data_IF_009900788584
#
_entry.id   IF_009900788584
#
_cell.length_a   1.000
_cell.length_b   1.000
_cell.length_c   1.000
_cell.angle_alpha   90.00
_cell.angle_beta   90.00
_cell.angle_gamma   90.00
#
_symmetry.space_group_name_H-M   'P 1'
#
loop_
_entity.id
_entity.type
_entity.pdbx_description
1 polymer ?
#
# COMPACT_ATOMS: atom_id res chain seq x y z
N UNK A 1 -43.42 -25.53 23.45
CA UNK A 1 -42.60 -24.41 22.40
C UNK A 1 -43.71 -24.28 21.32
N UNK A 2 -44.39 -23.17 20.92
CA UNK A 2 -44.73 -22.50 19.94
C UNK A 2 -44.35 -23.08 18.47
N UNK A 3 -44.67 -23.71 17.26
CA UNK A 3 -44.12 -24.00 15.99
C UNK A 3 -43.03 -23.02 15.55
N UNK A 4 -43.74 -21.47 15.84
CA UNK A 4 -43.31 -20.26 15.60
C UNK A 4 -41.97 -20.09 16.28
N UNK A 5 -41.61 -19.91 17.64
CA UNK A 5 -40.56 -20.40 17.69
C UNK A 5 -39.53 -20.96 17.85
N UNK A 6 -39.76 -21.86 16.98
CA UNK A 6 -39.10 -23.24 16.58
C UNK A 6 -38.60 -23.01 15.11
N UNK A 7 -39.54 -22.29 14.33
CA UNK A 7 -39.03 -21.93 13.24
C UNK A 7 -37.81 -20.74 13.28
N UNK A 8 -38.55 -19.30 14.32
CA UNK A 8 -37.14 -18.69 14.67
C UNK A 8 -35.59 -19.21 14.76
N UNK A 9 -35.62 -20.23 15.76
CA UNK A 9 -34.21 -20.67 16.18
C UNK A 9 -33.71 -21.34 15.05
N UNK A 10 -34.71 -21.91 13.90
CA UNK A 10 -34.18 -22.90 12.90
C UNK A 10 -33.72 -21.76 12.28
N UNK A 11 -34.43 -20.85 11.64
CA UNK A 11 -34.09 -19.60 11.08
C UNK A 11 -32.74 -19.00 11.67
N UNK A 12 -32.58 -18.66 12.31
CA UNK A 12 -31.18 -17.86 13.32
C UNK A 12 -29.91 -18.54 13.46
N UNK A 13 -30.24 -19.95 13.54
CA UNK A 13 -29.31 -21.33 13.62
C UNK A 13 -29.00 -21.55 11.68
N UNK A 14 -29.46 -21.05 10.89
CA UNK A 14 -29.15 -21.28 9.46
C UNK A 14 -28.34 -19.87 9.57
N UNK A 15 -28.60 -19.05 9.86
CA UNK A 15 -28.06 -17.66 9.44
C UNK A 15 -26.44 -17.71 9.92
N UNK A 16 -26.46 -18.64 11.13
CA UNK A 16 -25.13 -18.74 11.78
C UNK A 16 -24.11 -19.24 11.29
N UNK A 17 -24.95 -20.49 10.52
CA UNK A 17 -24.06 -21.45 9.91
C UNK A 17 -23.44 -20.51 8.38
N UNK A 18 -24.16 -20.01 8.13
CA UNK A 18 -23.98 -18.98 6.83
C UNK A 18 -22.99 -18.28 6.94
N UNK A 19 -23.13 -17.43 7.86
CA UNK A 19 -22.05 -16.67 8.25
C UNK A 19 -20.92 -16.87 8.78
N UNK A 20 -20.82 -18.16 9.38
CA UNK A 20 -19.52 -18.76 10.13
C UNK A 20 -18.94 -19.13 8.18
N UNK A 21 -19.86 -20.07 7.42
CA UNK A 21 -18.90 -20.56 6.46
C UNK A 21 -18.25 -19.19 5.60
N UNK A 22 -19.17 -18.18 5.19
CA UNK A 22 -18.73 -16.82 4.57
C UNK A 22 -17.29 -16.51 5.09
N UNK A 23 -17.33 -16.35 6.41
CA UNK A 23 -15.81 -15.80 7.12
C UNK A 23 -15.00 -16.56 6.94
N UNK A 24 -15.13 -18.23 7.18
CA UNK A 24 -14.37 -19.31 6.58
C UNK A 24 -13.60 -19.52 5.73
N UNK A 25 -14.97 -19.11 4.31
CA UNK A 25 -14.26 -19.14 3.03
C UNK A 25 -13.38 -18.01 2.86
N UNK A 26 -13.90 -16.70 3.44
CA UNK A 26 -12.92 -15.84 3.19
C UNK A 26 -11.73 -15.63 3.72
N UNK A 27 -11.47 -16.59 4.64
CA UNK A 27 -10.09 -16.34 5.38
C UNK A 27 -9.16 -17.74 5.07
N UNK A 28 -9.98 -18.79 4.06
CA UNK A 28 -9.01 -19.26 3.03
C UNK A 28 -8.99 -18.73 1.87
N UNK A 29 -9.72 -17.97 1.11
CA UNK A 29 -9.69 -17.47 -0.03
C UNK A 29 -8.70 -16.12 -0.20
N UNK A 30 -8.80 -15.22 0.60
CA UNK A 30 -7.81 -14.02 1.17
C UNK A 30 -7.66 -13.89 2.40
N UNK A 31 -6.06 -14.84 2.97
CA UNK A 31 -5.78 -14.34 4.08
C UNK A 31 -5.19 -13.50 4.19
N UNK A 32 -4.77 -12.71 3.25
CA UNK A 32 -3.71 -11.42 3.71
C UNK A 32 -4.93 -10.50 3.99
N UNK A 33 -6.06 -10.44 3.57
CA UNK A 33 -7.78 -9.81 4.24
C UNK A 33 -8.07 -10.20 5.55
N UNK A 34 -7.98 -11.65 6.04
CA UNK A 34 -7.91 -11.90 7.15
C UNK A 34 -7.27 -11.43 7.96
N UNK A 35 -6.01 -11.79 7.87
CA UNK A 35 -4.98 -11.41 8.83
C UNK A 35 -4.97 -9.79 9.13
N UNK A 36 -5.26 -9.22 8.31
CA UNK A 36 -5.68 -7.42 8.52
C UNK A 36 -6.16 -6.96 9.72
N UNK A 37 -7.30 -8.26 9.32
CA UNK A 37 -8.56 -7.89 10.38
C UNK A 37 -8.73 -8.37 11.67
N UNK A 38 -7.91 -9.59 12.03
CA UNK A 38 -7.51 -10.21 13.06
C UNK A 38 -5.97 -10.80 13.29
N UNK A 39 -5.19 -9.77 13.30
CA UNK A 39 -3.90 -10.65 13.52
C UNK A 39 -3.02 -11.25 14.63
N UNK A 40 -3.94 -11.88 15.27
CA UNK A 40 -4.09 -12.36 16.53
C UNK A 40 -4.30 -13.69 15.82
N UNK A 41 -5.28 -13.24 15.40
CA UNK A 41 -5.74 -14.61 14.67
C UNK A 41 -4.83 -15.74 13.96
N UNK A 42 -3.52 -14.90 12.77
CA UNK A 42 -2.49 -15.46 12.14
C UNK A 42 -1.15 -15.44 13.18
N UNK A 43 -1.61 -15.71 14.04
CA UNK A 43 -0.36 -15.55 15.35
C UNK A 43 0.64 -14.78 15.48
N UNK A 44 -0.04 -13.49 14.73
CA UNK A 44 0.88 -12.07 15.46
C UNK A 44 0.96 -11.66 16.64
N UNK A 45 1.69 -10.73 17.63
CA UNK A 45 1.60 -9.94 18.58
C UNK A 45 1.42 -8.70 18.08
N UNK A 46 0.39 -7.81 19.37
CA UNK A 46 1.07 -6.03 18.97
C UNK A 46 2.17 -5.93 19.30
N UNK A 47 3.12 -5.13 19.02
CA UNK A 47 4.28 -4.92 19.22
C UNK A 47 4.39 -3.00 19.98
N UNK A 48 3.75 -2.34 19.10
CA UNK A 48 2.86 -1.07 19.29
C UNK A 48 1.70 -0.95 18.48
N UNK A 49 0.82 0.60 18.97
CA UNK A 49 -0.18 0.42 18.59
C UNK A 49 -0.39 0.50 16.70
N UNK A 50 -1.19 -0.37 16.56
CA UNK A 50 -1.09 -0.08 15.14
C UNK A 50 0.28 -1.21 14.07
N UNK A 51 0.85 -2.00 15.04
CA UNK A 51 2.34 -2.46 14.79
C UNK A 51 1.89 -3.93 15.24
N UNK A 52 2.32 -5.13 14.44
CA UNK A 52 1.86 -6.37 15.04
C UNK A 52 2.83 -7.19 13.96
N UNK A 53 4.06 -8.17 14.66
CA UNK A 53 4.74 -9.03 14.18
C UNK A 53 5.15 -10.30 15.07
N UNK A 54 5.78 -11.18 14.73
CA UNK A 54 6.03 -12.50 14.86
C UNK A 54 6.08 -12.37 16.63
N UNK A 55 5.43 -13.51 17.41
CA UNK A 55 5.54 -13.71 18.13
C UNK A 55 7.35 -13.77 19.02
N UNK A 56 7.43 -13.93 20.26
CA UNK A 56 9.01 -14.04 20.65
C UNK A 56 10.09 -13.22 19.82
N UNK A 57 9.90 -11.81 19.66
CA UNK A 57 11.14 -11.31 18.77
C UNK A 57 12.09 -10.85 19.96
N UNK A 58 13.38 -10.90 19.79
CA UNK A 58 14.44 -10.87 20.60
C UNK A 58 14.25 -9.19 20.36
N UNK A 59 14.88 -8.32 21.72
CA UNK A 59 14.46 -6.32 21.82
C UNK A 59 15.41 -5.70 20.87
N UNK A 60 16.31 -6.13 19.86
CA UNK A 60 17.16 -5.66 19.01
C UNK A 60 16.12 -5.78 17.64
N UNK A 61 15.52 -6.90 17.35
CA UNK A 61 14.44 -6.93 16.32
C UNK A 61 13.48 -6.17 16.40
N UNK A 62 12.63 -6.33 17.61
CA UNK A 62 11.68 -5.11 17.77
C UNK A 62 11.72 -4.23 18.00
N UNK A 63 13.22 -3.27 18.18
CA UNK A 63 13.79 -2.07 17.52
C UNK A 63 13.71 -1.79 16.63
N UNK A 64 14.68 -2.80 15.62
CA UNK A 64 14.42 -2.41 13.93
C UNK A 64 12.84 -2.03 13.55
N UNK A 65 12.37 -3.06 14.45
CA UNK A 65 10.51 -2.56 13.67
C UNK A 65 9.91 -1.19 13.46
N UNK A 66 10.36 -1.13 15.52
CA UNK A 66 9.74 0.46 15.12
C UNK A 66 10.36 1.21 14.90
N UNK A 67 12.37 1.13 14.34
CA UNK A 67 12.48 2.32 13.87
C UNK A 67 12.27 1.81 12.37
N UNK A 68 12.06 1.06 11.56
CA UNK A 68 11.75 1.33 10.06
C UNK A 68 10.05 2.13 9.99
N UNK A 69 9.19 1.77 10.81
CA UNK A 69 7.54 2.16 10.64
C UNK A 69 8.33 3.97 10.92
N UNK A 70 8.94 4.02 12.30
CA UNK A 70 8.56 5.21 12.63
C UNK A 70 9.57 6.16 11.39
N UNK A 71 10.72 5.97 10.82
CA UNK A 71 10.99 6.41 9.61
C UNK A 71 10.00 6.56 7.83
N UNK A 72 9.35 5.46 7.85
CA UNK A 72 8.48 5.08 7.29
C UNK A 72 7.69 5.96 7.33
N UNK A 73 6.85 6.39 8.54
CA UNK A 73 5.58 7.19 9.01
C UNK A 73 5.93 9.03 8.60
N UNK A 74 7.85 8.54 8.92
CA UNK A 74 8.04 10.15 8.93
C UNK A 74 8.04 10.29 7.31
N UNK A 75 8.59 9.70 6.33
CA UNK A 75 8.60 10.26 4.95
C UNK A 75 7.37 10.55 4.44
N UNK A 76 6.45 9.91 4.65
CA UNK A 76 4.96 9.64 4.25
C UNK A 76 4.29 10.97 4.70
N UNK A 77 4.50 11.52 6.22
CA UNK A 77 3.69 12.74 6.88
C UNK A 77 4.40 13.81 6.40
N UNK A 78 5.96 14.12 6.01
CA UNK A 78 6.66 14.88 5.60
C UNK A 78 6.46 15.38 4.10
N UNK A 79 5.96 14.35 3.33
CA UNK A 79 5.66 14.59 1.78
C UNK A 79 4.38 14.94 1.98
N UNK A 80 3.44 14.81 2.77
CA UNK A 80 1.71 15.18 2.09
C UNK A 80 1.63 16.22 3.61
N UNK A 81 2.30 16.33 4.01
CA UNK A 81 2.44 17.38 4.82
C UNK A 81 1.12 16.94 6.47
N UNK A 82 1.55 16.09 6.57
CA UNK A 82 0.25 15.22 7.70
C UNK A 82 0.15 13.87 7.27
N UNK A 83 -0.61 13.03 8.18
CA UNK A 83 -1.18 12.10 7.69
C UNK A 83 -3.01 12.17 7.97
N UNK A 84 -3.40 11.47 6.97
CA UNK A 84 -5.06 11.23 6.78
C UNK A 84 -5.34 9.46 7.25
N UNK A 85 -4.14 8.46 7.16
CA UNK A 85 -4.37 7.29 7.07
C UNK A 85 -3.36 6.91 8.38
N UNK A 86 -4.13 5.34 8.69
CA UNK A 86 -3.47 4.85 10.01
C UNK A 86 -3.54 3.37 9.75
N UNK A 87 -2.81 2.98 8.68
CA UNK A 87 -2.75 1.63 8.42
C UNK A 87 -2.39 0.80 9.63
N UNK A 88 -3.04 -0.55 9.90
CA UNK A 88 -2.33 -1.58 10.50
C UNK A 88 -0.86 -2.59 9.65
N UNK A 89 0.16 -2.39 10.30
CA UNK A 89 1.24 -2.87 9.68
C UNK A 89 1.50 -4.17 10.30
N UNK A 90 1.64 -5.31 9.65
CA UNK A 90 2.32 -6.74 9.54
C UNK A 90 3.28 -6.84 9.35
N UNK A 91 4.44 -7.31 10.16
CA UNK A 91 5.69 -7.03 10.04
C UNK A 91 6.07 -8.55 10.02
N UNK A 92 6.24 -9.79 9.52
CA UNK A 92 7.34 -10.76 9.29
C UNK A 92 8.61 -10.94 8.77
N UNK A 93 9.03 -11.57 10.13
CA UNK A 93 10.73 -11.56 9.97
C UNK A 93 10.82 -13.30 9.54
N UNK A 94 10.09 -13.90 9.40
CA UNK A 94 10.22 -14.88 8.26
C UNK A 94 9.57 -15.21 7.36
N UNK A 95 9.89 -15.88 5.92
CA UNK A 95 8.99 -16.56 4.94
C UNK A 95 7.69 -17.26 5.53
N UNK A 96 7.55 -18.00 6.83
CA UNK A 96 6.78 -18.92 7.22
C UNK A 96 5.73 -17.79 7.79
N UNK A 97 6.15 -16.98 8.63
CA UNK A 97 5.19 -15.74 9.04
C UNK A 97 4.06 -15.24 7.66
N UNK A 98 5.13 -15.04 6.87
CA UNK A 98 4.67 -14.06 5.85
C UNK A 98 3.73 -14.86 5.12
N UNK A 99 4.22 -15.94 4.47
CA UNK A 99 3.04 -16.79 3.98
C UNK A 99 1.84 -16.98 4.61
N UNK A 100 2.11 -17.17 5.69
CA UNK A 100 1.02 -17.57 6.45
C UNK A 100 -0.44 -16.33 7.14
N UNK A 101 0.31 -14.87 6.36
CA UNK A 101 -0.92 -13.98 6.38
C UNK A 101 -1.14 -13.71 5.16
N UNK A 102 -0.99 -14.34 4.60
CA UNK A 102 -1.01 -14.30 2.58
C UNK A 102 0.05 -13.82 1.68
N UNK A 103 0.92 -13.47 2.39
CA UNK A 103 2.09 -12.76 1.62
C UNK A 103 2.70 -13.92 0.88
N UNK A 104 3.61 -13.43 -0.86
CA UNK A 104 3.73 -14.05 -1.83
C UNK A 104 5.55 -13.79 -2.14
N UNK A 105 6.31 -12.90 -3.07
CA UNK A 105 6.90 -12.80 -3.75
C UNK A 105 7.60 -11.64 -3.42
N UNK A 106 6.60 -10.74 -2.92
CA UNK A 106 6.71 -9.18 -2.99
C UNK A 106 7.68 -8.87 -1.83
N UNK A 107 7.78 -7.87 -1.40
CA UNK A 107 8.53 -6.77 -0.04
C UNK A 107 8.03 -6.68 0.68
N UNK A 108 6.54 -6.23 0.38
CA UNK A 108 5.55 -5.71 0.83
C UNK A 108 4.42 -5.48 -0.05
N UNK A 109 3.62 -5.30 0.83
CA UNK A 109 2.18 -5.10 -0.21
C UNK A 109 0.94 -4.52 1.09
N UNK A 110 0.70 -3.29 0.20
CA UNK A 110 -0.98 -2.38 0.91
C UNK A 110 -2.07 -3.28 0.44
N UNK A 111 -2.55 -3.33 1.49
CA UNK A 111 -3.88 -4.72 2.13
C UNK A 111 -5.24 -3.93 1.68
N UNK A 112 -5.74 -3.58 0.83
CA UNK A 112 -7.06 -3.08 0.28
C UNK A 112 -6.78 -1.57 0.29
N UNK A 113 -5.72 -0.85 0.15
CA UNK A 113 -5.48 0.66 0.87
C UNK A 113 -5.74 0.81 2.07
N UNK A 114 -5.77 -0.22 3.24
CA UNK A 114 -5.80 0.24 4.55
C UNK A 114 -4.82 -0.80 5.60
N UNK A 115 -3.98 -1.57 5.33
CA UNK A 115 -3.11 -1.82 6.44
C UNK A 115 -2.09 -2.58 5.04
N UNK A 116 -0.63 -2.42 5.71
CA UNK A 116 0.75 -3.15 5.14
C UNK A 116 0.84 -4.34 5.34
N UNK A 117 1.30 -4.71 5.13
CA UNK A 117 2.05 -6.32 5.39
C UNK A 117 3.55 -6.01 4.52
N UNK A 118 4.12 -6.14 6.28
CA UNK A 118 6.23 -6.77 5.34
C UNK A 118 6.63 -7.74 5.03
N UNK A 119 7.48 -8.30 3.79
CA UNK A 119 8.17 -9.45 4.16
C UNK A 119 9.40 -9.38 4.89
N UNK A 120 9.71 -10.58 5.22
CA UNK A 120 11.24 -10.15 5.64
C UNK A 120 12.24 -9.66 4.67
N UNK A 121 11.97 -9.52 4.03
CA UNK A 121 12.90 -8.19 2.53
C UNK A 121 12.40 -7.00 2.58
N UNK A 122 11.20 -6.37 3.36
CA UNK A 122 10.54 -5.47 3.18
C UNK A 122 10.80 -5.09 4.61
N UNK A 123 11.50 -5.18 5.18
CA UNK A 123 11.63 -4.60 6.66
C UNK A 123 12.79 -3.81 6.79
N UNK A 124 11.97 -2.57 6.14
CA UNK A 124 13.10 -1.44 5.22
C UNK A 124 12.09 -0.25 5.09
N UNK A 125 12.82 0.89 5.53
CA UNK A 125 12.09 2.07 5.97
C UNK A 125 11.62 2.53 4.23
N UNK A 126 12.42 2.00 3.26
CA UNK A 126 11.95 2.19 1.94
C UNK A 126 10.49 1.67 1.34
N UNK A 127 10.86 0.37 1.62
CA UNK A 127 9.54 -0.48 1.04
C UNK A 127 8.53 -0.24 2.07
N UNK A 128 8.71 -0.41 3.56
CA UNK A 128 7.40 -0.14 4.20
C UNK A 128 7.09 1.41 3.83
N UNK A 129 7.59 2.44 3.87
CA UNK A 129 6.75 3.94 3.05
C UNK A 129 6.14 4.01 1.60
N UNK A 130 6.56 2.79 0.88
CA UNK A 130 6.33 3.14 -0.12
C UNK A 130 4.49 2.19 0.00
N UNK A 131 4.78 1.24 0.74
CA UNK A 131 3.55 0.86 0.98
C UNK A 131 2.30 1.54 1.47
N UNK A 132 2.96 2.37 2.27
CA UNK A 132 2.40 3.08 3.11
C UNK A 132 1.94 4.31 2.69
N UNK A 133 2.70 4.91 1.65
CA UNK A 133 2.11 5.83 0.33
C UNK A 133 0.89 5.40 -0.23
N UNK A 134 0.46 4.19 -0.67
CA UNK A 134 -0.45 3.68 -1.36
C UNK A 134 -2.10 4.09 -0.18
N UNK A 135 -1.71 3.51 0.78
CA UNK A 135 -2.53 3.62 1.80
C UNK A 135 -2.63 5.32 1.77
N UNK A 136 -1.86 6.47 2.33
CA UNK A 136 -2.08 7.48 2.34
C UNK A 136 -3.19 8.17 0.70
N UNK A 137 -2.32 7.99 -0.30
CA UNK A 137 -3.26 8.49 -1.29
C UNK A 137 -4.30 7.92 -1.60
N UNK A 138 -4.60 6.91 -1.46
CA UNK A 138 -6.17 6.38 -1.76
C UNK A 138 -7.25 7.00 -0.60
N UNK A 139 -6.42 6.96 0.52
CA UNK A 139 -7.17 7.59 2.06
C UNK A 139 -7.67 9.58 1.36
N UNK A 140 -6.41 10.12 0.73
CA UNK A 140 -6.88 11.34 0.41
C UNK A 140 -7.19 11.57 -1.05
N UNK A 141 -7.50 10.58 -2.11
CA UNK A 141 -8.35 11.02 -3.03
C UNK A 141 -9.71 10.61 -2.60
N UNK A 142 -10.08 10.07 -1.52
CA UNK A 142 -11.45 9.92 -1.53
C UNK A 142 -12.52 9.45 -2.29
N UNK A 143 -12.05 8.00 -3.09
CA UNK A 143 -12.56 7.38 -3.85
C UNK A 143 -12.60 8.07 -5.50
N UNK A 144 -12.09 8.66 -5.93
CA UNK A 144 -11.68 9.03 -7.03
C UNK A 144 -10.16 8.35 -7.47
N UNK A 145 -10.15 7.89 -9.34
CA UNK A 145 -9.22 7.15 -9.39
C UNK A 145 -7.97 8.09 -10.32
N UNK A 146 -6.97 6.92 -9.50
CA UNK A 146 -5.40 7.50 -10.80
C UNK A 146 -4.94 5.88 -11.77
N UNK A 147 -4.25 6.84 -12.45
CA UNK A 147 -3.89 5.63 -13.20
C UNK A 147 -2.63 4.72 -12.23
N UNK A 148 -2.50 3.42 -12.15
CA UNK A 148 -2.20 2.68 -11.61
C UNK A 148 -0.21 3.00 -11.75
N UNK A 149 0.15 3.39 -13.03
CA UNK A 149 1.68 3.70 -13.05
C UNK A 149 1.77 5.21 -12.18
N UNK A 150 1.10 6.29 -11.68
CA UNK A 150 0.89 7.46 -10.98
C UNK A 150 0.66 6.67 -10.01
N UNK A 151 0.47 5.97 -9.17
CA UNK A 151 0.24 5.51 -7.77
C UNK A 151 1.32 5.19 -7.24
N UNK A 152 1.94 4.01 -8.46
CA UNK A 152 3.72 3.50 -8.13
C UNK A 152 4.31 4.00 -8.23
N UNK A 153 4.59 5.20 -9.44
CA UNK A 153 5.22 6.16 -9.19
C UNK A 153 5.47 7.33 -8.40
N UNK A 154 4.44 7.24 -7.46
CA UNK A 154 4.77 8.17 -6.25
C UNK A 154 5.07 7.81 -5.43
N UNK A 155 4.56 6.30 -5.29
CA UNK A 155 5.00 5.51 -3.95
C UNK A 155 6.26 5.38 -3.59
N UNK A 156 7.07 5.37 -5.26
CA UNK A 156 8.73 5.55 -5.42
C UNK A 156 8.98 6.61 -4.85
N UNK A 157 8.76 7.79 -4.95
CA UNK A 157 8.87 9.22 -4.91
C UNK A 157 8.85 9.25 -3.43
N UNK A 158 7.78 9.13 -2.86
CA UNK A 158 7.68 9.46 -1.80
C UNK A 158 8.46 8.58 -0.84
N UNK A 159 9.08 7.06 -1.08
CA UNK A 159 9.66 6.74 -0.44
C UNK A 159 11.38 6.60 -0.74
N UNK A 160 11.50 7.79 -1.50
CA UNK A 160 13.25 8.09 -1.95
C UNK A 160 13.53 6.69 -2.79
N UNK A 161 13.19 6.35 -3.71
CA UNK A 161 13.89 4.36 -3.49
C UNK A 161 15.12 4.84 -4.49
N UNK A 162 16.08 4.33 -4.58
CA UNK A 162 17.27 4.72 -4.98
C UNK A 162 17.43 3.31 -5.99
N UNK A 163 16.60 2.77 -6.10
CA UNK A 163 16.46 1.35 -7.46
C UNK A 163 16.12 2.12 -8.20
N UNK A 164 14.95 3.35 -8.28
CA UNK A 164 14.28 3.70 -9.22
C UNK A 164 14.87 5.13 -9.47
N UNK A 165 14.92 6.07 -8.42
CA UNK A 165 15.22 7.35 -8.55
C UNK A 165 16.98 8.19 -8.39
N UNK A 166 17.25 8.40 -9.29
CA UNK A 166 18.92 9.50 -9.20
C UNK A 166 18.83 9.93 -8.42
N UNK A 167 19.96 10.45 -7.40
CA UNK A 167 19.87 11.05 -6.00
C UNK A 167 19.65 12.77 -6.70
N UNK A 168 19.53 13.05 -7.74
CA UNK A 168 20.12 14.56 -8.29
C UNK A 168 19.28 14.98 -9.50
N UNK A 169 19.14 16.38 -10.01
CA UNK A 169 18.70 16.35 -11.24
C UNK A 169 17.15 15.98 -11.31
N UNK A 170 16.38 15.52 -12.61
CA UNK A 170 14.91 15.31 -12.60
C UNK A 170 14.73 13.85 -11.67
N UNK A 171 15.92 13.35 -11.64
CA UNK A 171 15.44 12.06 -10.69
C UNK A 171 15.28 10.85 -11.39
N UNK A 172 15.32 10.77 -12.60
CA UNK A 172 14.71 9.90 -13.77
C UNK A 172 16.53 9.00 -13.75
N UNK A 173 16.42 8.22 -13.50
CA UNK A 173 17.25 6.76 -14.00
C UNK A 173 17.55 6.48 -15.62
N UNK A 174 16.35 6.57 -16.17
CA UNK A 174 16.83 6.31 -17.87
C UNK A 174 14.73 7.12 -18.65
N UNK A 175 15.27 7.60 -19.34
CA UNK A 175 14.16 8.41 -20.52
C UNK A 175 13.26 7.63 -21.10
N UNK A 176 11.95 7.88 -20.35
CA UNK A 176 10.99 6.84 -20.97
C UNK A 176 9.74 8.10 -21.42
N UNK A 177 9.43 7.91 -22.64
CA UNK A 177 7.84 8.85 -22.90
C UNK A 177 6.86 7.76 -23.48
N UNK A 178 7.30 6.84 -23.14
CA UNK A 178 6.30 5.54 -23.69
C UNK A 178 5.24 5.80 -22.95
N UNK A 179 4.01 5.36 -23.04
CA UNK A 179 2.62 5.09 -22.70
C UNK A 179 2.88 4.32 -21.17
N UNK A 180 2.36 4.62 -20.60
CA UNK A 180 2.16 3.73 -18.86
C UNK A 180 1.39 2.52 -18.90
N UNK A 181 1.13 1.84 -18.06
CA UNK A 181 0.01 0.91 -17.57
C UNK A 181 -0.77 1.70 -16.89
N UNK A 182 -1.92 1.51 -17.21
CA UNK A 182 -3.15 2.90 -16.44
C UNK A 182 -4.13 1.88 -15.52
N UNK A 183 -4.30 0.22 -15.94
CA UNK A 183 -5.16 -0.53 -15.01
C UNK A 183 -3.90 -1.68 -13.93
N UNK A 184 -4.51 -1.93 -12.84
CA UNK A 184 -3.86 -3.07 -12.18
C UNK A 184 -3.40 -3.94 -12.84
N UNK A 185 -3.98 -4.48 -13.46
CA UNK A 185 -3.66 -6.07 -14.40
C UNK A 185 -2.55 -5.81 -15.58
N UNK A 186 -2.72 -4.54 -16.44
CA UNK A 186 -1.64 -4.23 -17.15
C UNK A 186 -0.56 -3.75 -16.71
N UNK A 187 -0.20 -3.11 -15.81
CA UNK A 187 0.48 -2.85 -14.57
C UNK A 187 1.62 -4.37 -14.09
N UNK A 188 0.54 -5.36 -13.44
CA UNK A 188 1.54 -6.16 -13.43
C UNK A 188 1.69 -7.14 -14.01
N UNK A 189 0.84 -6.88 -15.55
CA UNK A 189 2.06 -7.75 -16.83
C UNK A 189 3.10 -7.04 -17.34
N UNK A 190 3.13 -5.69 -16.81
CA UNK A 190 4.28 -4.61 -17.79
C UNK A 190 5.26 -4.90 -16.73
N UNK A 191 5.17 -4.83 -15.45
CA UNK A 191 6.31 -4.62 -14.23
C UNK A 191 6.75 -6.28 -14.00
N UNK A 192 6.08 -7.40 -14.49
CA UNK A 192 6.49 -8.22 -14.76
C UNK A 192 7.47 -8.78 -15.66
N UNK A 193 7.68 -8.02 -16.90
CA UNK A 193 8.10 -8.28 -18.25
C UNK A 193 9.32 -7.16 -18.18
N UNK A 194 8.80 -5.91 -17.55
CA UNK A 194 10.18 -5.59 -17.45
C UNK A 194 10.40 -4.56 -15.80
N UNK A 195 11.94 -5.24 -15.79
CA UNK A 195 12.17 -4.57 -14.20
C UNK A 195 12.38 -2.96 -14.11
N UNK A 196 12.02 -2.19 -15.58
CA UNK A 196 12.73 -0.75 -15.62
C UNK A 196 11.11 -0.53 -15.30
N UNK A 197 10.32 -0.86 -15.31
CA UNK A 197 8.76 -0.03 -15.37
C UNK A 197 8.71 1.14 -13.85
N UNK A 198 9.09 0.39 -13.02
CA UNK A 198 8.79 1.32 -11.45
C UNK A 198 9.83 2.74 -12.17
N UNK A 199 10.77 2.65 -12.61
CA UNK A 199 11.70 3.53 -12.64
C UNK A 199 11.22 4.50 -14.05
N UNK A 200 10.51 4.16 -14.81
CA UNK A 200 9.43 4.96 -15.82
C UNK A 200 8.15 5.61 -15.15
N UNK A 201 8.02 5.17 -14.17
CA UNK A 201 6.59 5.71 -13.62
C UNK A 201 6.99 6.67 -12.72
N UNK A 202 8.12 6.71 -11.93
CA UNK A 202 8.92 7.16 -10.79
C UNK A 202 9.67 8.88 -11.46
N UNK A 203 9.90 8.38 -13.25
CA UNK A 203 11.06 9.46 -13.49
C UNK A 203 9.71 10.37 -14.21
N UNK A 204 8.19 9.70 -14.56
CA UNK A 204 7.12 10.64 -15.07
C UNK A 204 6.66 11.54 -14.19
N UNK A 205 6.28 10.99 -12.91
CA UNK A 205 6.15 11.96 -11.30
C UNK A 205 6.76 12.46 -10.67
N UNK A 206 8.36 12.15 -10.99
CA UNK A 206 9.60 13.20 -10.28
C UNK A 206 9.59 14.47 -11.42
N UNK A 207 9.69 14.25 -12.41
CA UNK A 207 9.55 15.37 -13.91
C UNK A 207 8.23 16.47 -13.37
N UNK A 208 6.96 15.65 -13.59
CA UNK A 208 5.69 16.64 -12.91
C UNK A 208 6.04 16.98 -11.99
N UNK A 209 6.25 16.60 -10.86
CA UNK A 209 6.44 17.09 -9.38
C UNK A 209 7.32 18.26 -9.66
N UNK A 210 8.43 18.47 -9.78
CA UNK A 210 9.99 18.99 -10.03
C UNK A 210 9.18 20.47 -10.89
N UNK A 211 8.64 19.98 -12.01
CA UNK A 211 7.89 21.39 -12.83
C UNK A 211 6.53 21.82 -12.30
N UNK A 212 5.84 21.38 -11.15
CA UNK A 212 4.88 21.87 -10.40
C UNK A 212 4.92 22.45 -9.15
N UNK A 213 6.15 22.51 -8.53
CA UNK A 213 6.21 22.99 -6.85
C UNK A 213 6.64 21.60 -6.35
N UNK A 214 6.96 20.65 -6.54
CA UNK A 214 7.41 19.34 -5.72
C UNK A 214 6.22 18.62 -5.74
N UNK A 215 6.58 18.60 -3.75
CA UNK A 215 5.62 18.38 -3.05
C UNK A 215 4.54 18.65 -2.74
N UNK A 216 4.00 20.25 -2.86
CA UNK A 216 2.98 20.84 -3.08
C UNK A 216 2.01 21.06 -3.95
N UNK A 217 2.91 20.88 -5.21
CA UNK A 217 2.44 20.79 -6.43
C UNK A 217 1.60 19.52 -6.12
N UNK A 218 1.95 18.44 -5.67
CA UNK A 218 1.76 17.01 -5.71
C UNK A 218 0.10 16.73 -4.64
N UNK A 219 0.18 17.46 -3.58
CA UNK A 219 -0.66 17.49 -2.85
C UNK A 219 -1.82 18.62 -3.13
N UNK A 220 -1.63 19.54 -4.18
CA UNK A 220 -2.63 20.34 -4.96
C UNK A 220 -3.51 19.93 -5.56
N UNK A 221 -2.27 18.58 -6.76
CA UNK A 221 -3.09 17.76 -7.57
C UNK A 221 -3.88 16.76 -7.19
N UNK A 222 -3.60 16.15 -5.88
CA UNK A 222 -4.29 15.33 -5.02
C UNK A 222 -5.68 15.99 -4.34
N UNK A 223 -5.76 17.11 -4.22
CA UNK A 223 -6.87 17.62 -3.56
C UNK A 223 -7.85 18.09 -4.71
N UNK A 224 -7.26 18.22 -5.88
CA UNK A 224 -8.20 18.71 -7.38
C UNK A 224 -9.09 16.89 -7.63
N UNK A 225 -8.50 16.18 -7.65
CA UNK A 225 -8.78 14.93 -7.86
C UNK A 225 -9.85 14.67 -6.56
N UNK A 226 -9.51 14.67 -5.79
CA UNK A 226 -10.26 14.51 -4.21
C UNK A 226 -11.55 15.55 -4.50
N UNK A 227 -11.49 16.37 -5.19
CA UNK A 227 -12.73 17.16 -5.41
C UNK A 227 -13.42 17.12 -6.64
N UNK A 228 -13.32 15.90 -7.53
CA UNK A 228 -13.83 15.17 -7.97
C UNK A 228 -12.94 15.69 -9.69
N UNK A 229 -12.24 16.40 -9.59
CA UNK A 229 -11.87 16.72 -11.20
C UNK A 229 -10.79 15.12 -11.63
N UNK A 230 -11.25 14.90 -13.17
CA UNK A 230 -10.40 13.93 -13.68
C UNK A 230 -8.79 14.03 -13.92
N UNK A 231 -8.37 13.06 -13.71
CA UNK A 231 -6.76 13.05 -13.81
C UNK A 231 -6.32 13.42 -15.00
N UNK A 232 -6.60 13.35 -16.29
CA UNK A 232 -6.51 13.73 -17.81
C UNK A 232 -6.30 15.30 -17.22
N UNK A 233 -7.03 15.83 -16.43
CA UNK A 233 -7.63 17.25 -16.98
C UNK A 233 -6.71 18.20 -15.40
N UNK A 234 -5.90 17.56 -14.57
CA UNK A 234 -5.25 17.95 -13.47
C UNK A 234 -3.83 17.77 -13.88
N UNK A 235 -3.08 16.50 -14.10
CA UNK A 235 -2.11 15.74 -14.90
C UNK A 235 -1.70 15.99 -16.18
N UNK A 236 -0.81 17.14 -16.55
CA UNK A 236 -0.01 17.17 -17.82
C UNK A 236 1.51 17.29 -18.08
N UNK A 237 1.74 16.11 -18.47
CA UNK A 237 3.14 15.62 -18.43
C UNK A 237 3.81 17.09 -18.91
N UNK A 238 5.28 17.53 -18.99
CA UNK A 238 6.07 18.32 -18.31
C UNK A 238 6.35 18.45 -20.15
N UNK A 239 6.51 19.55 -21.26
CA UNK A 239 6.96 19.50 -21.90
C UNK A 239 8.27 18.94 -21.95
N UNK A 240 9.18 18.51 -23.15
CA UNK A 240 9.74 17.85 -23.72
C UNK A 240 11.27 19.27 -22.98
N UNK A 241 11.80 18.70 -22.78
CA UNK A 241 13.34 19.58 -23.21
C UNK A 241 13.40 19.62 -24.29
N UNK A 242 14.01 21.18 -24.57
CA UNK A 242 14.32 21.41 -26.33
C UNK A 242 15.79 20.77 -26.32
#
# INVERSE_FOLDING_TARGET
>A
VSRRRRRWWIAGAAVAVLLTAAVVVTAIAFPSVAATTCPGCYGLERLEPGVYAEPGLPQDRRRQVSEVVQQANKRVRDFFGGRKSSPDLLVCLSDDCYRRIGGGRERGIAVLNRAVMLSPRGVDPVIASHEMTHVELHARLNGADVPQWFDEGLAVLVSDDPRYLAPTGDRCLLDSRQPLPVTLAEWLRAASADPQMYAKAACQVSRWAGANGGKEGVRTLVGRLSAGQPFPDVFHPPAAPA
#
